data_IF_904756046829
#
_entry.id   IF_904756046829
#
_cell.length_a   1.000
_cell.length_b   1.000
_cell.length_c   1.000
_cell.angle_alpha   90.00
_cell.angle_beta   90.00
_cell.angle_gamma   90.00
#
_symmetry.space_group_name_H-M   'P 1'
#
loop_
_entity.id
_entity.type
_entity.pdbx_description
1 polymer ?
#
# COMPACT_ATOMS: atom_id res chain seq x y z
N UNK A 1 3.34 -21.53 4.71
CA UNK A 1 2.43 -20.24 5.45
C UNK A 1 3.10 -19.48 6.62
N UNK A 2 2.95 -18.19 6.51
CA UNK A 2 3.59 -17.11 7.23
C UNK A 2 2.67 -16.21 7.95
N UNK A 3 2.33 -16.18 9.25
CA UNK A 3 1.38 -15.42 9.61
C UNK A 3 2.45 -14.36 10.74
N UNK A 4 1.77 -13.13 10.56
CA UNK A 4 1.89 -12.23 11.31
C UNK A 4 3.17 -11.85 11.49
N UNK A 5 3.83 -11.25 9.81
CA UNK A 5 5.10 -11.31 9.60
C UNK A 5 5.38 -10.07 9.70
N UNK A 6 6.71 -9.53 10.44
CA UNK A 6 7.87 -8.75 10.65
C UNK A 6 8.16 -8.24 9.25
N UNK A 7 8.32 -7.58 8.38
CA UNK A 7 9.14 -7.66 7.02
C UNK A 7 9.57 -6.31 6.79
N UNK A 8 11.05 -5.97 6.34
CA UNK A 8 11.52 -5.01 6.58
C UNK A 8 12.02 -4.76 5.59
N UNK A 9 12.30 -3.76 4.21
CA UNK A 9 13.16 -3.30 3.63
C UNK A 9 13.89 -2.25 3.31
N UNK A 10 15.58 -2.40 3.85
CA UNK A 10 16.62 -0.94 3.63
C UNK A 10 16.91 -0.68 2.71
N UNK A 11 16.14 0.11 1.94
CA UNK A 11 17.41 0.44 0.63
C UNK A 11 16.21 1.78 -0.11
N UNK A 12 15.86 2.96 0.82
CA UNK A 12 15.56 4.16 0.15
C UNK A 12 16.48 4.61 1.17
N UNK A 13 17.46 4.86 0.35
CA UNK A 13 18.83 5.65 0.94
C UNK A 13 18.97 5.76 2.62
N UNK A 14 18.49 4.91 2.86
CA UNK A 14 18.74 5.11 4.80
C UNK A 14 16.92 5.20 5.07
N UNK A 15 16.49 5.22 4.51
CA UNK A 15 15.10 5.10 5.04
C UNK A 15 14.86 3.83 5.13
N UNK A 16 14.20 2.88 6.14
CA UNK A 16 13.63 1.63 6.28
C UNK A 16 12.49 1.59 6.08
N UNK A 17 11.88 0.96 5.24
CA UNK A 17 10.42 0.31 5.15
C UNK A 17 9.70 -0.41 5.98
N UNK A 18 9.15 -0.63 6.80
CA UNK A 18 9.22 -1.42 7.90
C UNK A 18 7.07 -1.79 8.02
N UNK A 19 6.65 -3.38 7.63
CA UNK A 19 5.08 -3.63 7.81
C UNK A 19 4.90 -5.17 8.67
N UNK A 20 3.64 -4.46 8.75
CA UNK A 20 3.20 -6.05 9.31
C UNK A 20 2.26 -6.71 8.86
N UNK A 21 2.57 -8.53 8.12
CA UNK A 21 1.30 -8.45 7.12
C UNK A 21 0.50 -9.61 8.02
N UNK A 22 -0.61 -10.23 7.43
CA UNK A 22 -1.84 -10.68 8.42
C UNK A 22 -0.82 -12.17 7.62
N UNK A 23 -0.93 -12.26 6.56
CA UNK A 23 -0.46 -13.50 6.15
C UNK A 23 0.09 -13.81 4.58
N UNK A 24 0.94 -14.65 4.32
CA UNK A 24 1.66 -14.48 3.75
C UNK A 24 1.85 -15.94 2.85
N UNK A 25 1.40 -17.12 2.23
CA UNK A 25 1.28 -18.02 1.17
C UNK A 25 2.48 -18.11 0.19
N UNK A 26 2.96 -19.06 -0.12
CA UNK A 26 3.88 -19.07 -0.73
C UNK A 26 3.21 -20.47 -1.83
N UNK A 27 3.11 -20.05 -3.21
CA UNK A 27 2.64 -21.19 -4.24
C UNK A 27 3.86 -22.35 -4.45
N UNK A 28 3.52 -23.12 -5.09
CA UNK A 28 4.17 -24.44 -5.65
C UNK A 28 5.69 -23.81 -6.40
N UNK A 29 5.07 -22.66 -7.34
CA UNK A 29 5.73 -21.88 -8.30
C UNK A 29 7.12 -21.36 -7.36
N UNK A 30 6.77 -21.03 -6.40
CA UNK A 30 8.06 -19.71 -5.52
C UNK A 30 6.89 -18.47 -5.33
N UNK A 31 5.67 -18.29 -5.93
CA UNK A 31 5.36 -17.20 -5.96
C UNK A 31 4.65 -16.66 -4.52
N UNK A 32 5.00 -15.77 -4.15
CA UNK A 32 4.12 -15.53 -2.70
C UNK A 32 2.47 -14.58 -3.18
N UNK A 33 1.65 -14.73 -2.27
CA UNK A 33 0.40 -14.84 -2.22
C UNK A 33 0.45 -13.95 -0.52
N UNK A 34 0.14 -12.43 -0.93
CA UNK A 34 -0.23 -11.36 0.22
C UNK A 34 -1.57 -11.83 0.69
N UNK A 35 -2.17 -11.84 2.24
CA UNK A 35 -3.12 -12.02 2.32
C UNK A 35 -3.46 -11.40 3.40
N UNK A 36 -4.41 -10.12 3.05
CA UNK A 36 -4.79 -9.24 3.97
C UNK A 36 -6.18 -9.08 4.09
N UNK A 37 -6.83 -9.54 5.85
CA UNK A 37 -7.99 -9.46 6.23
C UNK A 37 -9.13 -8.32 5.76
N UNK A 38 -10.32 -8.20 5.78
CA UNK A 38 -11.13 -6.97 5.83
C UNK A 38 -12.53 -7.70 5.94
N UNK A 39 -13.11 -7.46 7.08
CA UNK A 39 -14.16 -7.22 7.47
C UNK A 39 -15.32 -6.27 7.26
N UNK A 40 -14.84 -5.31 6.82
CA UNK A 40 -15.79 -4.32 6.00
C UNK A 40 -16.70 -4.73 4.99
N UNK A 41 -17.75 -3.59 4.30
CA UNK A 41 -18.75 -4.21 3.22
C UNK A 41 -17.23 -4.49 2.05
N UNK A 42 -17.89 -5.31 1.48
CA UNK A 42 -17.51 -5.86 -0.03
C UNK A 42 -17.77 -4.50 -1.35
N UNK A 43 -18.12 -3.96 -0.98
CA UNK A 43 -18.37 -2.68 -1.89
C UNK A 43 -17.05 -1.55 -1.37
N UNK A 44 -16.66 -1.74 -0.06
CA UNK A 44 -15.56 -0.79 0.35
C UNK A 44 -14.38 -1.47 0.24
N UNK A 45 -13.89 -2.67 -0.09
CA UNK A 45 -13.01 -3.59 -0.57
C UNK A 45 -12.60 -3.26 -1.93
N UNK A 46 -14.00 -3.19 -2.54
CA UNK A 46 -13.92 -2.83 -4.47
C UNK A 46 -13.19 -1.86 -4.39
N UNK A 47 -14.03 -0.58 -4.00
CA UNK A 47 -13.38 0.54 -3.59
C UNK A 47 -11.56 0.68 -3.52
N UNK A 48 -10.91 0.19 -2.67
CA UNK A 48 -10.00 0.33 -2.80
C UNK A 48 -8.69 -0.14 -3.59
N UNK A 49 -9.36 -1.14 -4.13
CA UNK A 49 -9.04 -1.38 -5.35
C UNK A 49 -9.24 -1.36 -6.72
N UNK A 50 -10.21 0.09 -6.88
CA UNK A 50 -10.23 1.21 -7.69
C UNK A 50 -9.33 2.16 -8.04
N UNK A 51 -8.46 2.68 -7.01
CA UNK A 51 -7.49 3.34 -6.30
C UNK A 51 -6.49 2.95 -6.02
N UNK A 52 -5.77 1.79 -6.28
CA UNK A 52 -4.48 1.56 -5.97
C UNK A 52 -3.40 2.41 -5.41
N UNK A 53 -3.59 3.82 -6.20
CA UNK A 53 -2.15 4.36 -5.78
C UNK A 53 -3.08 5.05 -4.21
N UNK A 54 -4.06 5.20 -4.18
CA UNK A 54 -4.61 6.31 -2.94
C UNK A 54 -4.88 4.87 -1.78
N UNK A 55 -4.89 3.65 -1.85
CA UNK A 55 -5.04 2.52 -0.91
C UNK A 55 -3.79 1.56 -1.60
N UNK A 56 -2.65 2.40 -0.63
CA UNK A 56 -1.83 1.44 -1.03
C UNK A 56 -1.09 0.34 -0.16
N UNK A 57 -1.84 0.05 1.05
CA UNK A 57 -1.44 -1.26 1.76
C UNK A 57 -1.45 -2.50 0.79
N UNK A 58 -1.81 -2.63 -0.03
CA UNK A 58 -1.17 -4.32 -1.00
C UNK A 58 0.05 -4.01 -1.50
N UNK A 59 0.32 -2.84 -2.05
CA UNK A 59 1.50 -2.08 -3.03
C UNK A 59 2.64 -2.20 -1.85
N UNK A 60 2.25 -1.65 -1.39
CA UNK A 60 3.51 -1.16 0.17
C UNK A 60 4.14 -2.47 0.45
N UNK A 61 3.20 -3.92 1.36
CA UNK A 61 3.44 -5.10 1.27
C UNK A 61 4.38 -5.89 0.11
N UNK A 62 3.70 -5.71 -0.99
CA UNK A 62 4.09 -6.23 -2.37
C UNK A 62 5.68 -5.61 -2.20
N UNK A 63 6.19 -4.48 -1.59
CA UNK A 63 7.30 -3.78 -1.98
C UNK A 63 8.09 -4.40 -1.14
N UNK A 64 7.79 -4.80 0.38
CA UNK A 64 8.99 -5.30 1.34
C UNK A 64 8.77 -6.69 0.97
N UNK A 65 7.99 -7.73 -0.06
CA UNK A 65 8.48 -9.10 -0.11
C UNK A 65 9.29 -8.68 -1.58
N UNK A 66 9.12 -7.86 -2.65
CA UNK A 66 10.45 -7.89 -3.52
C UNK A 66 11.73 -7.66 -3.40
N UNK A 67 12.27 -8.88 -3.54
CA UNK A 67 13.65 -9.25 -3.53
C UNK A 67 14.43 -9.12 -4.70
N UNK A 68 15.39 -8.12 -4.79
CA UNK A 68 15.99 -8.01 -5.38
C UNK A 68 16.15 -9.46 -6.47
N UNK A 69 15.99 -10.12 -7.32
CA UNK A 69 16.61 -10.93 -7.96
C UNK A 69 15.18 -12.30 -7.85
N UNK A 70 14.26 -12.10 -7.28
CA UNK A 70 13.31 -12.83 -7.49
C UNK A 70 12.10 -13.00 -9.15
N UNK A 71 12.63 -14.12 -9.04
CA UNK A 71 12.08 -14.55 -10.96
C UNK A 71 10.18 -14.66 -10.52
N UNK A 72 10.09 -14.65 -9.59
CA UNK A 72 8.33 -14.32 -9.29
C UNK A 72 8.16 -13.41 -8.71
N UNK A 73 6.86 -12.25 -9.53
CA UNK A 73 6.24 -11.01 -8.91
C UNK A 73 5.28 -11.95 -7.93
N UNK A 74 5.07 -11.07 -6.64
CA UNK A 74 4.10 -11.34 -5.86
C UNK A 74 2.72 -11.18 -6.41
N UNK A 75 1.68 -12.01 -5.81
CA UNK A 75 0.16 -11.67 -5.75
C UNK A 75 -0.30 -11.33 -4.55
N UNK A 76 -1.31 -10.01 -4.45
CA UNK A 76 -2.32 -9.87 -3.42
C UNK A 76 -3.54 -9.62 -3.50
N UNK A 77 -4.04 -10.19 -2.65
CA UNK A 77 -5.51 -10.05 -2.33
C UNK A 77 -6.00 -9.17 -1.16
N UNK A 78 -7.41 -8.78 -0.89
CA UNK A 78 -8.11 -8.55 -0.34
C UNK A 78 -9.29 -9.79 0.19
N UNK A 79 -9.01 -10.65 1.41
CA UNK A 79 -10.50 -11.51 1.76
C UNK A 79 -11.21 -10.86 2.87
N UNK A 80 -12.30 -10.40 1.84
CA UNK A 80 -13.37 -10.29 3.06
C UNK A 80 -14.01 -11.59 3.00
N UNK A 81 -14.45 -11.38 5.03
CA UNK A 81 -14.62 -11.97 6.08
C UNK A 81 -15.38 -11.34 6.59
N UNK A 82 -17.03 -11.46 6.31
CA UNK A 82 -18.60 -10.71 7.01
C UNK A 82 -19.01 -11.62 7.09
N UNK A 83 -19.66 -11.63 8.52
CA UNK A 83 -20.78 -12.55 9.38
C UNK A 83 -21.20 -13.52 8.28
N UNK A 84 -22.14 -12.90 7.94
CA UNK A 84 -23.31 -13.07 6.69
C UNK A 84 -23.08 -13.60 5.11
N UNK A 85 -21.94 -13.81 4.73
CA UNK A 85 -21.11 -14.68 3.39
C UNK A 85 -20.14 -14.77 3.79
N UNK A 86 -19.96 -16.31 2.19
CA UNK A 86 -18.67 -16.80 2.71
C UNK A 86 -17.46 -16.14 2.64
N UNK A 87 -16.37 -15.76 2.64
CA UNK A 87 -14.83 -15.40 2.62
C UNK A 87 -14.58 -15.03 0.96
N UNK A 88 -14.85 -13.87 0.47
CA UNK A 88 -14.11 -13.90 -0.96
C UNK A 88 -13.16 -12.92 -1.31
N UNK A 89 -11.86 -13.35 -1.64
CA UNK A 89 -10.75 -13.17 -2.39
C UNK A 89 -11.49 -11.72 -3.18
N UNK A 90 -10.44 -10.75 -3.43
CA UNK A 90 -10.46 -9.67 -4.17
C UNK A 90 -9.11 -9.65 -4.67
N UNK A 91 -8.94 -9.93 -5.70
CA UNK A 91 -7.27 -9.27 -6.23
C UNK A 91 -6.90 -8.38 -6.81
N UNK A 92 -5.76 -7.58 -6.15
CA UNK A 92 -4.83 -6.66 -6.93
C UNK A 92 -4.40 -7.07 -8.21
N UNK A 93 -4.99 -6.67 -9.08
CA UNK A 93 -4.17 -7.35 -10.80
C UNK A 93 -3.20 -7.24 -10.72
N UNK A 94 -2.67 -5.50 -10.55
CA UNK A 94 -1.27 -5.38 -10.94
C UNK A 94 -0.35 -4.85 -9.62
N UNK A 95 -0.37 -5.40 -8.69
CA UNK A 95 0.35 -5.31 -7.27
C UNK A 95 1.68 -5.18 -7.20
N UNK A 96 2.59 -5.62 -8.22
CA UNK A 96 3.83 -5.59 -8.12
C UNK A 96 4.32 -4.06 -9.13
N UNK A 97 3.47 -4.05 -10.29
CA UNK A 97 3.22 -2.33 -10.89
C UNK A 97 3.22 -1.68 -9.46
N UNK A 98 2.11 -1.41 -8.98
CA UNK A 98 1.87 -0.48 -8.30
C UNK A 98 3.24 -0.15 -6.98
N UNK A 99 3.38 -1.06 -6.28
CA UNK A 99 4.37 -1.40 -6.07
C UNK A 99 5.94 -0.62 -6.14
N UNK A 100 6.16 -1.04 -7.47
CA UNK A 100 6.62 -0.21 -8.09
C UNK A 100 6.78 1.53 -8.19
N UNK A 101 5.62 1.33 -8.47
CA UNK A 101 5.42 2.93 -8.77
C UNK A 101 5.05 3.54 -7.09
N UNK A 102 5.26 3.09 -6.33
CA UNK A 102 4.84 3.16 -4.99
C UNK A 102 6.45 3.79 -4.24
N UNK A 103 7.24 3.06 -4.53
CA UNK A 103 8.77 2.66 -4.39
C UNK A 103 9.59 4.12 -4.82
N UNK A 104 9.06 4.27 -6.21
CA UNK A 104 9.78 5.24 -7.26
C UNK A 104 9.34 6.78 -6.89
N UNK A 105 7.69 7.20 -6.30
CA UNK A 105 7.56 7.86 -5.66
C UNK A 105 8.09 8.14 -4.40
N UNK A 106 8.18 7.18 -3.72
CA UNK A 106 8.92 7.77 -2.06
C UNK A 106 9.90 7.69 -2.28
N UNK A 107 10.96 7.28 -3.20
CA UNK A 107 12.30 7.44 -3.47
C UNK A 107 12.47 9.03 -3.77
N UNK A 108 11.75 9.25 -4.70
CA UNK A 108 11.75 10.67 -5.66
C UNK A 108 11.40 12.36 -4.20
N UNK A 109 9.81 11.61 -3.68
CA UNK A 109 9.85 12.95 -2.46
C UNK A 109 10.82 12.87 -1.28
N UNK A 110 11.47 11.71 -0.68
CA UNK A 110 12.20 11.93 -0.12
C UNK A 110 13.84 12.64 -0.74
N UNK A 111 14.20 12.57 -1.63
CA UNK A 111 15.39 12.96 -2.59
C UNK A 111 14.74 14.84 -2.84
N UNK A 112 13.71 14.92 -3.10
CA UNK A 112 13.06 16.35 -3.11
C UNK A 112 13.02 16.89 -1.41
N UNK A 113 12.68 15.88 -0.11
CA UNK A 113 13.07 16.48 1.05
C UNK A 113 13.80 16.79 1.40
N UNK A 114 15.17 15.96 1.20
CA UNK A 114 16.74 16.12 1.09
C UNK A 114 16.79 17.56 0.11
N UNK A 115 16.76 17.59 -0.44
CA UNK A 115 16.89 19.45 -1.29
C UNK A 115 16.22 20.47 -0.64
N UNK A 116 15.43 19.96 0.26
CA UNK A 116 14.92 21.55 1.05
C UNK A 116 13.56 21.69 0.25
N UNK A 117 12.92 21.08 -0.52
CA UNK A 117 11.64 21.31 -0.81
C UNK A 117 10.98 21.38 0.33
N UNK A 118 9.85 21.69 0.53
CA UNK A 118 8.29 21.58 1.36
C UNK A 118 7.54 20.35 1.07
N UNK A 119 7.09 19.76 2.45
CA UNK A 119 6.58 18.97 2.14
C UNK A 119 4.36 19.43 1.66
N UNK A 120 4.43 19.98 1.03
CA UNK A 120 3.13 20.28 0.92
C UNK A 120 1.91 18.88 1.54
N UNK A 121 0.68 19.44 1.87
CA UNK A 121 -0.33 18.66 2.25
C UNK A 121 -0.60 17.94 0.92
N UNK A 122 -0.62 16.31 0.67
CA UNK A 122 -1.48 15.90 -0.76
C UNK A 122 -2.42 14.92 -0.54
N UNK A 123 -3.21 15.32 0.23
CA UNK A 123 -4.64 14.34 0.31
C UNK A 123 -5.25 15.18 -0.57
N UNK A 124 -6.26 13.86 -1.65
CA UNK A 124 -7.52 14.53 -2.65
C UNK A 124 -8.74 14.25 -2.61
N UNK A 125 -9.59 14.71 -3.38
CA UNK A 125 -10.98 14.35 -3.10
C UNK A 125 -11.54 14.00 -2.29
N UNK A 126 -11.92 12.67 -2.03
CA UNK A 126 -13.48 12.54 -0.73
C UNK A 126 -12.46 12.44 0.73
N UNK A 127 -11.13 12.13 0.32
CA UNK A 127 -10.08 12.15 1.61
C UNK A 127 -10.00 12.84 2.58
N UNK A 128 -9.83 14.55 1.61
CA UNK A 128 -9.85 15.26 2.43
C UNK A 128 -11.57 16.37 2.96
N UNK A 129 -12.68 15.30 2.30
CA UNK A 129 -13.53 15.99 3.03
C UNK A 129 -14.07 15.76 4.35
N UNK A 130 -13.85 14.74 4.33
CA UNK A 130 -14.18 14.03 6.02
C UNK A 130 -12.95 14.14 6.86
N UNK A 131 -11.59 14.93 6.37
CA UNK A 131 -10.04 14.35 7.31
C UNK A 131 -10.75 15.47 8.46
N UNK A 132 -9.87 15.09 9.63
CA UNK A 132 -10.51 15.49 11.32
C UNK A 132 -9.01 16.59 10.86
N UNK A 133 -7.84 16.55 10.43
CA UNK A 133 -6.85 17.19 10.59
C UNK A 133 -6.68 18.12 9.43
N UNK A 134 -7.98 18.72 9.18
CA UNK A 134 -7.96 19.67 7.83
C UNK A 134 -7.68 20.88 8.54
N UNK A 135 -8.26 21.21 9.64
CA UNK A 135 -7.61 22.66 10.59
C UNK A 135 -5.96 22.50 10.48
N UNK A 136 -5.26 21.62 10.73
CA UNK A 136 -3.64 21.27 11.00
C UNK A 136 -3.44 21.76 9.52
N UNK A 137 -3.85 20.69 8.12
CA UNK A 137 -2.71 21.05 7.09
C UNK A 137 -2.95 21.83 6.58
N UNK A 138 -4.35 22.74 6.81
CA UNK A 138 -4.46 24.04 5.81
C UNK A 138 -4.46 23.82 4.51
N UNK A 139 -4.80 22.48 3.71
CA UNK A 139 -4.22 22.48 2.45
C UNK A 139 -5.10 23.50 1.77
N UNK A 140 -6.27 24.07 1.92
CA UNK A 140 -6.86 25.26 1.32
C UNK A 140 -6.50 26.45 1.29
N UNK A 141 -5.25 26.66 1.83
CA UNK A 141 -4.63 28.05 1.88
C UNK A 141 -3.63 27.85 1.59
N UNK A 142 -2.71 26.17 0.77
CA UNK A 142 -1.33 26.46 0.40
C UNK A 142 -1.94 26.88 -1.40
N UNK A 143 -0.88 27.87 -2.14
CA UNK A 143 -0.84 27.95 -3.12
C UNK A 143 0.04 27.36 -4.06
N UNK A 144 -0.62 26.66 -4.85
CA UNK A 144 0.34 25.84 -5.82
C UNK A 144 1.09 27.51 -6.93
N UNK A 145 2.77 27.39 -6.39
CA UNK A 145 3.23 28.30 -6.83
C UNK A 145 3.58 27.67 -8.18
#
# INVERSE_FOLDING_TARGET
>A
LVHDAGLRRPDLDGVVLDGRLDRVDVHADGAAMLIDYKTGSRDKVKQRLAEPLEDTQLAFYAALLTDEGSDTAPRAIYLSLTEREAPKPFEHEDVALSAALLVDGLSADLDALRRGAGAPASGEGDVCRTCEMRGLCRRDHWKAD
#
